data_IF_927556216918
#
_entry.id   IF_927556216918
#
_cell.length_a   1.000
_cell.length_b   1.000
_cell.length_c   1.000
_cell.angle_alpha   90.00
_cell.angle_beta   90.00
_cell.angle_gamma   90.00
#
_symmetry.space_group_name_H-M   'P 1'
#
loop_
_entity.id
_entity.type
_entity.pdbx_description
1 polymer ?
#
# COMPACT_ATOMS: atom_id res chain seq x y z
N UNK A 1 2.09 13.59 7.13
CA UNK A 1 3.71 12.78 7.33
C UNK A 1 3.39 10.97 7.86
N UNK A 2 3.81 9.91 6.98
CA UNK A 2 3.89 9.17 6.47
C UNK A 2 4.89 8.41 7.39
N UNK A 3 4.58 7.27 8.03
CA UNK A 3 5.95 6.83 9.48
C UNK A 3 6.30 5.01 8.35
N UNK A 4 7.40 4.91 8.29
CA UNK A 4 7.92 3.16 8.09
C UNK A 4 7.97 2.51 9.04
N UNK A 5 7.44 1.49 9.10
CA UNK A 5 7.81 0.38 10.31
C UNK A 5 8.73 -0.18 9.78
N UNK A 6 9.67 -0.53 10.89
CA UNK A 6 11.05 -0.79 10.86
C UNK A 6 10.99 -2.15 9.70
N UNK A 7 9.90 -3.05 9.92
CA UNK A 7 9.46 -4.33 8.81
C UNK A 7 9.28 -3.82 7.35
N UNK A 8 9.38 -2.45 7.39
CA UNK A 8 9.10 -2.04 5.80
C UNK A 8 10.51 -1.89 5.40
N UNK A 9 10.77 -0.77 6.29
CA UNK A 9 12.05 -0.75 5.72
C UNK A 9 13.45 -1.98 5.46
N UNK A 10 13.17 -2.91 6.37
CA UNK A 10 14.52 -3.94 6.50
C UNK A 10 14.17 -5.08 6.13
N UNK A 11 12.18 -5.40 5.50
CA UNK A 11 12.16 -6.47 4.95
C UNK A 11 11.77 -6.18 3.82
N UNK A 12 10.82 -5.16 3.65
CA UNK A 12 9.40 -5.04 2.32
C UNK A 12 10.45 -4.14 1.26
N UNK A 13 11.11 -3.29 1.19
CA UNK A 13 12.29 -2.61 0.85
C UNK A 13 13.56 -3.38 0.02
N UNK A 14 13.72 -4.01 0.99
CA UNK A 14 14.86 -5.06 0.78
C UNK A 14 14.70 -6.22 -0.09
N UNK A 15 13.10 -6.69 -0.11
CA UNK A 15 12.76 -7.70 -1.44
C UNK A 15 11.95 -7.09 -2.13
N UNK A 16 11.79 -6.03 -2.13
CA UNK A 16 10.88 -5.37 -3.04
C UNK A 16 11.64 -3.95 -3.43
N UNK A 17 12.58 -3.72 -3.99
CA UNK A 17 13.57 -2.44 -3.52
C UNK A 17 13.14 -1.73 -5.05
N UNK A 18 12.05 -2.06 -5.78
CA UNK A 18 11.55 -1.05 -6.61
C UNK A 18 10.42 -0.68 -6.52
N UNK A 19 9.95 -0.51 -5.28
CA UNK A 19 8.89 -0.17 -4.31
C UNK A 19 9.23 1.60 -4.07
N UNK A 20 8.82 2.37 -4.46
CA UNK A 20 9.00 3.80 -3.42
C UNK A 20 7.64 4.64 -2.71
N UNK A 21 8.30 4.96 -1.77
CA UNK A 21 7.92 5.03 -0.43
C UNK A 21 6.61 6.44 -0.73
N UNK A 22 6.84 7.30 -1.78
CA UNK A 22 6.56 8.08 -2.79
C UNK A 22 4.93 7.73 -3.10
N UNK A 23 5.30 5.96 -3.79
CA UNK A 23 3.57 5.15 -4.57
C UNK A 23 3.01 5.05 -3.28
N UNK A 24 3.68 4.32 -2.43
CA UNK A 24 3.21 4.22 -0.70
C UNK A 24 1.87 5.47 -0.18
N UNK A 25 2.69 6.89 0.00
CA UNK A 25 1.73 7.90 0.73
C UNK A 25 0.92 8.35 -0.83
N UNK A 26 1.37 8.62 -2.18
CA UNK A 26 0.17 8.85 -3.36
C UNK A 26 -0.91 7.64 -2.82
N UNK A 27 -0.74 6.41 -2.70
CA UNK A 27 -2.03 5.36 -2.32
C UNK A 27 -2.63 5.62 -1.27
N UNK A 28 -1.95 5.61 -0.30
CA UNK A 28 -2.76 5.87 1.09
C UNK A 28 -3.18 7.30 1.36
N UNK A 29 -3.07 8.59 0.81
CA UNK A 29 -3.43 9.62 0.81
C UNK A 29 -4.79 9.75 -0.32
N UNK A 30 -4.85 8.84 -1.17
CA UNK A 30 -6.04 9.13 -2.66
C UNK A 30 -7.22 8.47 -1.43
N UNK A 31 -7.19 7.45 -0.78
CA UNK A 31 -7.81 6.72 -0.21
C UNK A 31 -9.11 6.34 -1.60
N UNK A 32 -9.03 5.72 -2.31
CA UNK A 32 -9.64 5.87 -3.33
C UNK A 32 -9.93 4.16 -3.32
N UNK A 33 -9.62 3.23 -2.77
CA UNK A 33 -10.15 2.13 -2.60
C UNK A 33 -9.53 1.37 -1.24
N UNK A 34 -10.27 0.87 -0.11
CA UNK A 34 -10.03 0.88 1.39
C UNK A 34 -10.54 -0.44 1.47
N UNK A 35 -10.05 -1.19 2.19
CA UNK A 35 -10.73 -2.34 3.18
C UNK A 35 -9.98 -2.59 4.76
N UNK A 36 -10.79 -2.04 5.75
CA UNK A 36 -10.37 -2.58 7.57
C UNK A 36 -10.45 -3.87 6.70
N UNK A 37 -9.23 -4.32 8.14
CA UNK A 37 -9.05 -5.91 8.02
C UNK A 37 -9.39 -6.13 9.48
N UNK A 38 -10.31 -7.29 9.73
CA UNK A 38 -10.74 -7.52 11.44
C UNK A 38 -9.65 -7.28 12.32
N UNK A 39 -8.17 -7.22 12.16
CA UNK A 39 -6.69 -6.95 13.28
C UNK A 39 -7.05 -5.16 13.15
N UNK A 40 -7.59 -4.66 12.89
CA UNK A 40 -7.57 -3.16 12.41
C UNK A 40 -6.70 -2.78 11.32
N UNK A 41 -6.02 -3.48 10.91
CA UNK A 41 -5.21 -2.72 10.06
C UNK A 41 -5.81 -2.30 8.12
N UNK A 42 -5.50 -1.09 7.85
CA UNK A 42 -5.74 -0.75 6.54
C UNK A 42 -5.36 -1.29 5.07
N UNK A 43 -5.69 -1.89 4.04
CA UNK A 43 -5.58 -1.91 3.15
C UNK A 43 -6.16 -0.67 2.14
N UNK A 44 -5.00 0.16 1.22
CA UNK A 44 -5.29 1.08 0.30
C UNK A 44 -5.04 0.30 -1.11
N UNK A 45 -5.70 0.59 -1.95
CA UNK A 45 -5.35 0.34 -3.65
C UNK A 45 -4.93 1.63 -4.46
N UNK A 46 -4.37 1.64 -5.03
CA UNK A 46 -4.22 2.98 -6.00
C UNK A 46 -3.45 2.18 -7.33
N UNK A 47 -3.73 3.24 -8.77
CA UNK A 47 -2.69 2.43 -9.90
C UNK A 47 -1.33 3.36 -9.84
N UNK A 48 -0.52 2.90 -9.91
CA UNK A 48 0.69 2.96 -10.09
C UNK A 48 1.62 3.47 -11.88
N UNK A 49 0.86 4.55 -12.59
CA UNK A 49 1.02 4.44 -14.13
C UNK A 49 2.54 4.22 -14.70
N UNK A 50 3.07 4.84 -13.32
CA UNK A 50 4.91 4.52 -13.90
C UNK A 50 5.25 2.74 -13.89
N UNK A 51 4.55 1.94 -13.57
CA UNK A 51 4.38 0.71 -12.93
C UNK A 51 3.60 -0.16 -13.96
N UNK A 52 3.47 -0.21 -15.35
CA UNK A 52 2.95 0.05 -16.10
C UNK A 52 1.03 -0.08 -15.56
N UNK A 53 0.84 0.74 -15.20
CA UNK A 53 -0.79 0.79 -14.46
C UNK A 53 -0.72 -0.09 -13.31
N UNK A 54 -0.25 -0.98 -12.99
CA UNK A 54 -0.23 -1.89 -11.88
C UNK A 54 -0.58 -1.34 -10.83
N UNK A 55 -1.73 -2.28 -10.25
CA UNK A 55 -2.19 -1.64 -8.37
C UNK A 55 -1.40 -1.85 -7.34
N UNK A 56 -0.46 -0.98 -6.83
CA UNK A 56 0.34 -1.39 -5.59
C UNK A 56 -1.18 -1.43 -4.37
N UNK A 57 -0.99 -2.46 -3.72
CA UNK A 57 -1.58 -2.74 -2.66
C UNK A 57 -0.59 -2.09 -1.12
N UNK A 58 -1.26 -1.44 -0.21
CA UNK A 58 -0.22 -0.48 1.16
C UNK A 58 -1.31 -1.09 1.51
N UNK A 59 -0.40 -1.58 2.95
CA UNK A 59 -1.06 -1.77 4.15
C UNK A 59 -0.36 -0.99 5.56
N UNK A 60 -1.18 -0.62 5.69
CA UNK A 60 -1.08 0.07 7.42
C UNK A 60 -1.20 -0.13 9.00
N UNK A 61 -0.89 0.33 9.59
CA UNK A 61 -1.27 0.24 10.74
C UNK A 61 -2.91 0.84 11.42
N UNK A 62 -3.82 0.44 12.24
CA UNK A 62 -4.99 1.03 12.96
C UNK A 62 -4.91 2.51 12.54
N UNK A 63 -3.36 3.40 12.81
CA UNK A 63 -3.51 4.72 12.49
C UNK A 63 -3.43 5.46 11.23
N UNK A 64 -3.53 4.04 9.86
CA UNK A 64 -3.65 4.58 8.43
C UNK A 64 -2.46 6.07 8.28
N UNK A 65 -1.46 5.68 8.68
CA UNK A 65 -0.21 6.14 8.57
C UNK A 65 1.52 6.07 8.89
N UNK A 66 1.38 4.06 9.21
CA UNK A 66 2.34 3.71 10.01
C UNK A 66 2.05 2.65 8.72
N UNK A 67 2.92 2.93 7.46
CA UNK A 67 2.99 2.02 6.90
C UNK A 67 3.71 0.21 6.80
N UNK A 68 3.07 -0.85 7.02
CA UNK A 68 3.68 -1.90 7.25
C UNK A 68 4.07 -2.42 6.15
N UNK A 69 3.28 -2.85 5.22
CA UNK A 69 3.64 -3.72 3.95
C UNK A 69 3.02 -3.11 2.44
N UNK A 70 4.04 -3.36 1.42
CA UNK A 70 3.46 -3.05 -0.11
C UNK A 70 3.63 -3.73 -0.75
N UNK A 71 3.44 -4.18 -2.28
CA UNK A 71 3.20 -4.97 -3.09
C UNK A 71 2.39 -5.17 -4.24
N UNK A 72 2.43 -5.12 -5.61
CA UNK A 72 1.65 -4.87 -6.36
C UNK A 72 0.83 -5.96 -6.34
N UNK A 73 -1.02 -5.93 -6.18
CA UNK A 73 -1.36 -6.86 -6.04
C UNK A 73 -2.45 -7.24 -7.24
N UNK A 74 -1.65 -8.38 -7.86
CA UNK A 74 -2.01 -8.91 -9.05
C UNK A 74 -3.76 -9.60 -9.75
N UNK A 75 -4.17 -9.68 -8.65
CA UNK A 75 -5.89 -10.31 -8.18
C UNK A 75 -6.82 -8.67 -8.28
N UNK A 76 -5.82 -7.92 -7.99
CA UNK A 76 -7.13 -6.88 -7.48
C UNK A 76 -7.34 -6.12 -9.12
N UNK A 77 -8.61 -5.84 -9.47
CA UNK A 77 -9.07 -5.15 -10.63
C UNK A 77 -9.82 -4.05 -10.75
N UNK A 78 -9.57 -3.26 -9.23
CA UNK A 78 -10.47 -1.82 -9.50
C UNK A 78 -12.20 -1.99 -9.21
N UNK A 79 -12.35 -3.01 -9.37
CA UNK A 79 -14.25 -3.12 -9.39
C UNK A 79 -14.57 -4.04 -7.97
N UNK A 80 -13.82 -4.66 -7.35
CA UNK A 80 -14.20 -5.53 -6.40
C UNK A 80 -14.21 -5.09 -4.89
N UNK A 81 -14.19 -4.04 -4.84
CA UNK A 81 -14.37 -3.42 -3.14
C UNK A 81 -16.11 -3.11 -3.46
N UNK A 82 -16.66 -4.09 -2.61
CA UNK A 82 -18.38 -3.50 -2.41
C UNK A 82 -18.62 -3.10 -1.30
#
# INVERSE_FOLDING_TARGET
MFIYTSYFENDVLRKRPYIKRQWCEQVVSLKRYVEEQPDGRFRFWGQIPEYENRYLRVVTLPDQRSVLDAFFDRNFKGDNLK
#
